data_IF_706083184614
#
_entry.id   IF_706083184614
#
_cell.length_a   1.000
_cell.length_b   1.000
_cell.length_c   1.000
_cell.angle_alpha   90.00
_cell.angle_beta   90.00
_cell.angle_gamma   90.00
#
_symmetry.space_group_name_H-M   'P 1'
#
loop_
_entity.id
_entity.type
_entity.pdbx_description
1 polymer ?
#
# COMPACT_ATOMS: atom_id res chain seq x y z
N UNK A 1 26.04 -12.41 -67.89
CA UNK A 1 25.10 -13.38 -67.42
C UNK A 1 24.16 -12.90 -66.46
N UNK A 2 23.31 -13.91 -66.86
CA UNK A 2 22.22 -13.09 -65.32
C UNK A 2 22.33 -12.62 -64.03
N UNK A 3 21.00 -11.89 -63.99
CA UNK A 3 19.54 -12.07 -64.15
C UNK A 3 19.45 -10.69 -62.37
N UNK A 4 17.93 -10.05 -62.80
CA UNK A 4 17.61 -9.27 -61.49
C UNK A 4 17.06 -10.05 -60.35
N UNK A 5 16.76 -9.28 -59.06
CA UNK A 5 15.80 -9.44 -57.92
C UNK A 5 16.02 -8.25 -56.80
N UNK A 6 16.37 -7.07 -57.03
CA UNK A 6 15.08 -6.67 -56.39
C UNK A 6 14.41 -6.76 -55.11
N UNK A 7 14.26 -5.77 -54.09
CA UNK A 7 13.72 -5.30 -53.04
C UNK A 7 14.23 -4.39 -52.08
N UNK A 8 14.12 -3.38 -51.55
CA UNK A 8 12.68 -2.45 -51.82
C UNK A 8 13.41 -1.10 -50.98
N UNK A 9 13.59 -0.19 -51.23
CA UNK A 9 13.35 1.29 -50.86
C UNK A 9 12.25 1.29 -49.97
N UNK A 10 12.55 2.27 -48.72
CA UNK A 10 12.54 3.66 -48.80
C UNK A 10 12.44 4.24 -47.28
N UNK A 11 13.75 5.21 -46.85
CA UNK A 11 13.62 6.19 -46.06
C UNK A 11 13.35 7.23 -46.75
N UNK A 12 12.85 7.86 -47.15
CA UNK A 12 12.43 9.60 -47.93
C UNK A 12 11.86 10.20 -46.56
N UNK A 13 12.67 11.06 -45.73
CA UNK A 13 12.58 12.51 -45.22
C UNK A 13 10.91 12.86 -45.25
N UNK A 14 10.75 13.42 -43.70
CA UNK A 14 10.51 15.04 -43.62
C UNK A 14 10.87 15.66 -42.49
N UNK A 15 10.83 16.80 -42.44
CA UNK A 15 11.02 17.91 -42.06
C UNK A 15 9.66 18.77 -42.20
N UNK A 16 8.84 18.97 -40.98
CA UNK A 16 8.03 20.04 -40.63
C UNK A 16 8.22 20.94 -39.62
N UNK A 17 8.21 22.18 -39.33
CA UNK A 17 8.28 23.11 -38.21
C UNK A 17 6.76 23.00 -37.43
N UNK A 18 7.04 22.82 -35.78
CA UNK A 18 5.90 23.74 -35.51
C UNK A 18 5.80 23.50 -34.05
N UNK A 19 5.99 24.72 -33.10
CA UNK A 19 5.72 24.75 -31.71
C UNK A 19 4.08 24.52 -31.65
N UNK A 20 3.97 23.56 -31.22
CA UNK A 20 2.47 23.60 -29.56
C UNK A 20 2.74 22.68 -28.99
N UNK A 21 2.47 23.56 -27.47
CA UNK A 21 2.59 23.24 -26.88
C UNK A 21 2.10 22.31 -26.28
N UNK A 22 2.52 20.96 -25.44
CA UNK A 22 1.92 20.26 -24.71
C UNK A 22 3.16 19.63 -23.88
N UNK A 23 3.30 20.14 -23.03
CA UNK A 23 4.05 19.60 -21.53
C UNK A 23 2.89 17.85 -21.89
N UNK A 24 3.67 17.17 -22.09
CA UNK A 24 2.84 15.46 -22.07
C UNK A 24 3.92 15.71 -20.94
N UNK A 25 3.19 15.70 -19.91
CA UNK A 25 3.58 14.89 -18.24
C UNK A 25 3.68 13.87 -18.74
N UNK A 26 4.56 13.10 -19.10
CA UNK A 26 5.27 11.78 -18.85
C UNK A 26 4.91 11.67 -17.07
N UNK A 27 4.20 11.13 -16.46
CA UNK A 27 4.44 10.63 -15.18
C UNK A 27 5.58 9.95 -14.96
N UNK A 28 6.64 10.36 -14.98
CA UNK A 28 8.10 9.71 -14.46
C UNK A 28 7.80 8.69 -13.69
N UNK A 29 8.31 7.39 -13.87
CA UNK A 29 8.43 6.15 -12.86
C UNK A 29 8.47 6.83 -11.42
N UNK A 30 7.04 5.69 -10.61
CA UNK A 30 6.86 5.11 -9.71
C UNK A 30 8.65 5.36 -8.52
N UNK A 31 8.82 6.80 -8.07
CA UNK A 31 9.67 6.18 -6.98
C UNK A 31 8.55 5.79 -6.04
N UNK A 32 8.95 4.96 -5.19
CA UNK A 32 8.43 4.06 -3.92
C UNK A 32 7.67 5.70 -3.34
N UNK A 33 6.62 5.50 -3.84
CA UNK A 33 6.00 6.66 -2.73
C UNK A 33 5.74 6.05 -1.72
N UNK A 34 6.24 6.91 -0.63
CA UNK A 34 6.34 6.33 0.81
C UNK A 34 4.87 6.66 1.30
N UNK A 35 4.04 5.56 0.95
CA UNK A 35 2.25 4.93 1.12
C UNK A 35 2.51 6.05 2.75
N UNK A 36 1.25 6.97 1.89
CA UNK A 36 1.20 8.14 2.37
C UNK A 36 -0.19 7.79 3.66
N UNK A 37 0.26 7.23 5.08
CA UNK A 37 -0.78 7.30 6.03
C UNK A 37 -2.52 7.52 6.14
N UNK A 38 -3.55 7.01 5.71
CA UNK A 38 -4.59 7.90 5.33
C UNK A 38 -5.48 8.61 4.40
N UNK A 39 -4.19 8.91 3.12
CA UNK A 39 -4.38 9.08 1.86
C UNK A 39 -5.12 8.12 1.00
N UNK A 40 -6.19 8.04 1.39
CA UNK A 40 -7.10 6.75 0.35
C UNK A 40 -7.25 7.19 -1.40
N UNK A 41 -7.16 8.45 -0.96
CA UNK A 41 -7.50 8.87 -2.82
C UNK A 41 -6.18 9.31 -2.86
N UNK A 42 -5.29 9.30 -2.64
CA UNK A 42 -3.99 9.12 -3.94
C UNK A 42 -3.48 10.52 -3.91
N UNK A 43 -3.76 11.54 -3.57
CA UNK A 43 -3.87 13.03 -4.13
C UNK A 43 -2.00 13.58 -3.59
N UNK A 44 -1.99 12.97 -2.71
CA UNK A 44 -0.56 13.13 -2.10
C UNK A 44 -0.44 13.53 -0.68
N UNK A 45 -1.72 13.72 0.11
CA UNK A 45 -2.33 14.36 0.96
C UNK A 45 -2.98 13.45 1.61
N UNK A 46 -2.64 13.49 3.44
CA UNK A 46 -4.04 12.86 4.25
C UNK A 46 -4.52 13.97 4.77
N UNK A 47 -6.01 14.01 4.43
CA UNK A 47 -6.94 15.23 4.61
C UNK A 47 -7.89 15.29 5.39
N UNK A 48 -8.84 15.95 5.93
CA UNK A 48 -10.08 15.72 6.00
C UNK A 48 -11.14 14.82 4.55
N UNK A 49 -11.14 15.34 3.69
CA UNK A 49 -11.29 14.54 2.51
C UNK A 49 -11.56 12.76 2.45
N UNK A 50 -9.69 12.29 3.11
CA UNK A 50 -10.30 10.81 3.26
C UNK A 50 -10.46 10.50 4.28
N UNK A 51 -10.48 11.30 5.27
CA UNK A 51 -11.89 10.78 6.56
C UNK A 51 -12.93 10.93 6.07
N UNK A 52 -13.98 11.79 4.86
CA UNK A 52 -14.90 11.30 4.18
C UNK A 52 -15.16 10.11 3.63
N UNK A 53 -14.01 10.24 2.72
CA UNK A 53 -14.28 8.54 2.06
C UNK A 53 -14.00 7.55 2.49
N UNK A 54 -13.68 7.18 3.92
CA UNK A 54 -13.65 6.58 4.43
C UNK A 54 -14.46 6.06 5.39
N UNK A 55 -15.55 7.32 5.75
CA UNK A 55 -17.00 6.83 6.22
C UNK A 55 -17.85 7.04 5.21
N UNK A 56 -17.87 7.31 4.34
CA UNK A 56 -18.90 6.70 2.95
C UNK A 56 -18.35 5.51 2.49
N UNK A 57 -16.81 4.90 1.74
CA UNK A 57 -16.80 3.24 1.80
C UNK A 57 -17.62 2.83 3.37
N UNK A 58 -17.41 3.23 5.21
CA UNK A 58 -17.81 2.16 5.84
C UNK A 58 -19.66 1.93 5.54
N UNK A 59 -20.00 3.17 5.23
CA UNK A 59 -21.92 3.37 4.60
C UNK A 59 -22.20 2.60 3.60
N UNK A 60 -21.01 1.93 2.99
CA UNK A 60 -21.52 1.58 1.33
C UNK A 60 -22.35 2.83 0.29
N UNK A 61 -21.42 3.83 0.43
CA UNK A 61 -21.75 4.81 -0.02
C UNK A 61 -20.75 4.78 -1.42
N UNK A 62 -21.08 4.50 -2.83
CA UNK A 62 -20.51 4.21 -3.72
C UNK A 62 -19.45 5.39 -3.98
N UNK A 63 -17.66 4.60 -3.53
CA UNK A 63 -16.95 5.94 -3.63
C UNK A 63 -15.43 4.67 -4.37
N UNK A 64 -14.74 5.97 -5.70
CA UNK A 64 -13.94 5.38 -5.75
C UNK A 64 -12.94 5.23 -4.77
N UNK A 65 -12.87 4.70 -3.91
CA UNK A 65 -11.87 4.58 -3.45
C UNK A 65 -10.32 3.57 -3.30
N UNK A 66 -9.60 4.12 -4.32
CA UNK A 66 -8.49 3.11 -4.73
C UNK A 66 -7.67 2.53 -3.95
N UNK A 67 -7.30 2.84 -2.81
CA UNK A 67 -6.35 2.59 -1.71
C UNK A 67 -7.24 2.15 -0.34
N UNK A 68 -8.44 1.22 0.39
CA UNK A 68 -8.86 0.89 0.94
C UNK A 68 -7.76 0.82 2.79
N UNK A 69 -6.76 -0.06 1.92
CA UNK A 69 -5.41 -0.40 3.04
C UNK A 69 -5.11 1.12 3.88
N UNK A 70 -4.90 2.00 3.15
CA UNK A 70 -4.30 2.99 3.66
C UNK A 70 -5.54 3.83 4.91
N UNK A 71 -6.84 3.60 4.26
CA UNK A 71 -7.53 3.89 5.77
C UNK A 71 -7.58 2.95 6.69
N UNK A 72 -7.48 2.21 7.10
CA UNK A 72 -6.88 1.24 8.52
C UNK A 72 -5.82 1.66 9.23
N UNK A 73 -5.89 3.06 9.58
CA UNK A 73 -4.64 3.41 9.79
C UNK A 73 -4.12 3.72 11.43
N UNK A 74 -4.71 2.81 12.13
CA UNK A 74 -4.77 1.80 13.53
C UNK A 74 -4.34 0.64 13.51
N UNK A 75 -4.11 -0.01 12.03
CA UNK A 75 -3.58 -1.55 11.85
C UNK A 75 -4.27 -2.42 12.96
N UNK A 76 -5.92 -2.40 12.76
CA UNK A 76 -6.64 -3.63 13.78
C UNK A 76 -7.33 -4.11 12.53
N UNK A 77 -6.76 -4.09 11.18
CA UNK A 77 -7.94 -4.84 10.35
C UNK A 77 -9.11 -4.34 9.51
N UNK A 78 -9.80 -4.06 10.71
CA UNK A 78 -11.25 -3.13 10.52
C UNK A 78 -10.92 -1.69 9.89
N UNK A 79 -11.74 -1.30 8.81
CA UNK A 79 -11.81 -0.09 8.52
C UNK A 79 -13.18 0.33 8.92
N UNK A 80 -13.09 1.41 10.13
CA UNK A 80 -14.15 1.67 10.93
C UNK A 80 -14.26 3.30 11.06
N UNK A 81 -15.13 3.66 12.13
CA UNK A 81 -15.12 5.29 12.57
C UNK A 81 -14.39 5.81 12.86
N UNK A 82 -13.23 4.74 14.01
CA UNK A 82 -12.58 5.15 14.71
C UNK A 82 -11.43 5.57 13.60
N UNK A 83 -11.04 4.74 12.33
CA UNK A 83 -9.97 5.10 11.54
C UNK A 83 -10.34 6.76 11.17
N UNK A 84 -11.85 6.65 10.35
CA UNK A 84 -11.92 8.46 9.88
C UNK A 84 -11.89 8.91 10.83
N UNK A 85 -12.38 8.72 12.19
CA UNK A 85 -11.68 10.02 13.23
C UNK A 85 -10.27 10.14 13.47
N UNK A 86 -9.62 9.37 13.25
CA UNK A 86 -7.89 9.17 13.71
C UNK A 86 -7.75 10.14 12.38
N UNK A 87 -7.96 10.12 10.92
CA UNK A 87 -7.47 10.73 10.00
C UNK A 87 -7.63 12.08 10.07
N UNK A 88 -9.63 12.72 10.57
CA UNK A 88 -9.44 13.78 11.24
C UNK A 88 -8.76 14.71 11.73
N UNK A 89 -8.21 14.19 12.91
CA UNK A 89 -8.16 14.31 13.97
C UNK A 89 -6.53 14.97 13.60
N UNK A 90 -5.46 14.12 12.58
CA UNK A 90 -4.64 14.33 11.90
C UNK A 90 -4.72 15.76 11.63
N UNK A 91 -5.32 15.57 10.28
CA UNK A 91 -5.76 16.48 9.26
C UNK A 91 -6.21 18.12 9.96
N UNK A 92 -6.84 18.05 11.22
CA UNK A 92 -6.97 19.09 12.22
C UNK A 92 -5.72 18.95 13.33
N UNK A 93 -4.59 18.52 12.69
CA UNK A 93 -3.36 18.85 13.66
C UNK A 93 -3.59 18.48 15.73
N UNK A 94 -4.67 17.82 15.66
CA UNK A 94 -4.53 17.49 16.90
C UNK A 94 -3.66 16.20 17.76
N UNK A 95 -3.22 14.88 16.23
CA UNK A 95 -2.66 13.98 16.72
C UNK A 95 -1.99 13.88 15.88
N UNK A 96 -0.85 12.57 16.21
CA UNK A 96 0.13 11.85 14.63
C UNK A 96 -0.66 11.00 14.33
N UNK A 97 -0.14 10.86 13.11
CA UNK A 97 -0.73 9.21 12.61
C UNK A 97 -0.08 8.58 12.45
N UNK A 98 0.20 6.99 12.59
CA UNK A 98 0.70 6.38 12.21
C UNK A 98 0.20 4.92 11.68
N UNK A 99 0.56 5.00 10.70
CA UNK A 99 0.03 3.32 9.95
C UNK A 99 0.61 2.23 10.29
N UNK A 100 0.63 0.99 10.93
CA UNK A 100 1.05 0.18 11.14
C UNK A 100 1.82 -0.66 9.66
N UNK A 101 3.34 -0.79 9.61
CA UNK A 101 3.65 -1.37 8.41
C UNK A 101 3.08 -3.08 8.17
N UNK A 102 2.92 -2.97 7.01
CA UNK A 102 3.04 -4.53 6.74
C UNK A 102 4.30 -5.41 7.40
N UNK A 103 3.61 -6.63 8.77
CA UNK A 103 4.95 -7.15 8.98
C UNK A 103 5.41 -6.57 10.00
N UNK A 104 5.05 -5.28 10.84
CA UNK A 104 5.58 -4.61 11.78
C UNK A 104 4.41 -4.60 12.66
N UNK A 105 4.34 -6.08 13.82
CA UNK A 105 3.77 -6.86 14.72
C UNK A 105 3.59 -5.89 15.91
N UNK A 106 4.90 -5.84 15.99
CA UNK A 106 5.25 -4.69 17.60
C UNK A 106 4.73 -3.04 17.46
N UNK A 107 4.18 -2.50 16.12
CA UNK A 107 4.36 -1.28 15.93
C UNK A 107 5.50 -0.21 15.51
N UNK A 108 7.11 -1.11 16.16
CA UNK A 108 7.94 -0.43 16.37
C UNK A 108 8.66 0.74 15.17
N UNK A 109 7.84 0.97 13.74
CA UNK A 109 7.88 0.95 12.99
C UNK A 109 9.60 0.34 11.59
N UNK A 110 9.72 -1.07 11.94
CA UNK A 110 10.64 -1.59 12.15
C UNK A 110 10.04 -3.10 11.30
N UNK A 111 10.35 -3.82 10.62
CA UNK A 111 10.29 -5.07 10.11
C UNK A 111 11.28 -6.01 10.08
N UNK A 112 11.52 -6.71 11.58
CA UNK A 112 12.79 -7.38 11.49
C UNK A 112 12.50 -8.28 12.62
N UNK A 113 13.26 -9.42 12.61
CA UNK A 113 13.52 -10.69 13.94
C UNK A 113 12.52 -10.54 14.56
N UNK A 114 12.34 -9.27 15.80
CA UNK A 114 11.18 -9.39 16.91
C UNK A 114 9.85 -9.84 15.99
N UNK A 115 9.62 -9.40 14.97
CA UNK A 115 7.88 -9.60 14.40
C UNK A 115 7.88 -11.08 14.01
N UNK A 116 8.97 -11.56 13.18
CA UNK A 116 9.14 -12.66 13.11
C UNK A 116 8.84 -13.62 14.27
N UNK A 117 9.57 -13.14 15.14
CA UNK A 117 9.11 -14.07 16.42
C UNK A 117 7.61 -13.81 16.84
N UNK A 118 6.97 -12.67 16.79
CA UNK A 118 5.61 -12.58 17.12
C UNK A 118 4.93 -13.67 16.08
N UNK A 119 5.34 -13.49 14.85
CA UNK A 119 4.21 -14.44 13.99
C UNK A 119 4.45 -15.98 14.11
N UNK A 120 5.98 -16.04 14.83
CA UNK A 120 6.31 -17.25 15.22
C UNK A 120 5.47 -18.02 16.18
N UNK A 121 5.17 -16.73 17.16
CA UNK A 121 4.56 -17.53 18.42
C UNK A 121 2.98 -17.97 18.31
N UNK A 122 2.34 -16.86 17.38
CA UNK A 122 0.65 -16.98 16.51
C UNK A 122 0.54 -18.25 15.77
N UNK A 123 1.53 -18.68 15.15
CA UNK A 123 1.66 -19.92 14.30
C UNK A 123 1.64 -21.39 15.34
N UNK A 124 2.04 -21.10 16.59
CA UNK A 124 2.59 -22.22 17.48
C UNK A 124 1.53 -22.60 18.58
N UNK A 125 -0.01 -21.40 18.61
CA UNK A 125 -0.93 -21.06 19.50
C UNK A 125 0.01 -20.53 20.75
N UNK A 126 0.57 -19.80 20.61
CA UNK A 126 1.18 -19.01 22.03
C UNK A 126 0.86 -17.83 22.14
N UNK A 127 0.47 -17.16 23.27
CA UNK A 127 -0.13 -15.87 24.12
C UNK A 127 0.80 -15.13 23.21
N UNK A 128 0.44 -13.89 22.94
CA UNK A 128 1.51 -12.59 22.27
C UNK A 128 1.41 -11.47 22.92
N UNK A 129 1.75 -10.45 23.33
CA UNK A 129 1.75 -9.41 24.07
C UNK A 129 0.27 -8.58 23.34
N UNK A 130 0.10 -8.01 24.79
CA UNK A 130 -1.39 -7.35 24.29
C UNK A 130 -0.58 -5.62 23.38
N UNK A 131 -1.91 -5.05 22.72
CA UNK A 131 -1.43 -4.43 21.60
C UNK A 131 -0.36 -4.80 19.87
N UNK A 132 -0.42 -6.13 20.08
CA UNK A 132 0.48 -6.77 19.13
C UNK A 132 -0.49 -6.67 17.43
N UNK A 133 -0.20 -5.94 16.56
CA UNK A 133 -0.74 -5.65 15.39
C UNK A 133 -0.85 -7.01 14.54
N UNK A 134 -1.85 -8.01 15.14
CA UNK A 134 -1.82 -9.68 14.56
C UNK A 134 -1.97 -9.34 13.30
N UNK A 135 -3.08 -8.51 12.51
CA UNK A 135 -3.67 -8.41 11.26
C UNK A 135 -1.91 -7.97 10.54
N UNK A 136 -1.22 -7.41 11.13
CA UNK A 136 -0.19 -7.13 9.73
C UNK A 136 1.18 -8.23 9.86
N UNK A 137 0.82 -9.45 10.76
CA UNK A 137 1.42 -10.36 10.30
C UNK A 137 1.20 -11.31 10.02
N UNK A 138 -0.21 -11.35 8.94
CA UNK A 138 -0.66 -11.98 7.67
C UNK A 138 0.23 -11.41 6.60
N UNK A 139 1.40 -11.71 6.39
CA UNK A 139 2.14 -10.57 5.30
C UNK A 139 1.87 -11.54 4.04
N UNK A 140 1.32 -12.60 4.03
CA UNK A 140 0.95 -13.03 2.10
C UNK A 140 -0.44 -12.66 2.34
N UNK A 141 -1.48 -12.25 3.15
CA UNK A 141 -2.43 -12.61 3.00
C UNK A 141 -3.14 -13.49 2.78
N UNK A 142 -3.30 -14.96 3.45
CA UNK A 142 -3.53 -16.02 3.15
C UNK A 142 -4.69 -16.20 3.84
N UNK A 143 -4.60 -15.43 4.93
CA UNK A 143 -5.71 -15.17 6.16
C UNK A 143 -5.37 -16.35 7.44
N UNK A 144 -4.02 -16.71 7.48
CA UNK A 144 -3.22 -17.32 8.38
C UNK A 144 -1.80 -17.04 8.54
N UNK A 145 -1.83 -16.62 10.09
CA UNK A 145 -0.70 -16.72 10.15
C UNK A 145 0.00 -17.93 10.94
N UNK A 146 1.20 -18.03 9.95
CA UNK A 146 1.82 -19.36 9.58
C UNK A 146 3.30 -19.43 9.60
N UNK A 147 4.02 -20.44 9.22
CA UNK A 147 5.32 -20.56 9.36
C UNK A 147 6.22 -19.96 7.88
N UNK A 148 4.80 -19.58 6.42
CA UNK A 148 4.81 -18.60 5.85
C UNK A 148 5.40 -17.31 5.89
N UNK A 149 4.53 -16.53 7.01
CA UNK A 149 4.97 -15.42 7.37
C UNK A 149 6.16 -15.11 8.06
N UNK A 150 6.48 -15.89 8.90
CA UNK A 150 7.68 -16.02 9.42
C UNK A 150 8.78 -16.07 8.47
N UNK A 151 9.03 -16.99 7.11
CA UNK A 151 9.62 -16.96 6.67
C UNK A 151 9.69 -15.50 4.94
N UNK A 152 8.46 -14.84 5.27
CA UNK A 152 8.30 -13.90 4.53
C UNK A 152 8.97 -12.39 5.40
N UNK A 153 8.72 -12.58 6.52
CA UNK A 153 9.16 -11.38 7.49
C UNK A 153 10.56 -11.68 7.28
N UNK A 154 11.08 -12.62 7.69
CA UNK A 154 12.58 -13.06 7.78
C UNK A 154 13.42 -12.81 6.34
N UNK A 155 12.79 -13.33 5.14
CA UNK A 155 13.19 -12.35 3.64
C UNK A 155 13.28 -11.05 3.38
N UNK A 156 11.99 -10.87 4.15
CA UNK A 156 12.44 -9.05 3.87
C UNK A 156 13.16 -8.32 4.59
N UNK A 157 13.59 -8.69 5.84
CA UNK A 157 14.41 -8.25 6.83
C UNK A 157 16.38 -8.22 6.12
N UNK A 158 16.26 -9.81 5.64
CA UNK A 158 17.49 -9.82 4.59
C UNK A 158 17.50 -9.40 3.58
N UNK A 159 16.41 -8.73 2.89
CA UNK A 159 16.50 -8.52 1.91
C UNK A 159 16.42 -9.29 0.90
N UNK A 160 16.23 -10.32 0.74
CA UNK A 160 15.90 -11.17 -0.09
C UNK A 160 14.08 -11.52 -0.77
N UNK A 161 13.42 -10.73 0.25
CA UNK A 161 12.43 -10.41 -0.81
C UNK A 161 12.08 -8.85 -0.70
N UNK A 162 11.40 -7.80 -1.76
CA UNK A 162 11.64 -6.52 -1.63
C UNK A 162 10.00 -6.28 -1.12
N UNK A 163 9.25 -6.84 -1.18
CA UNK A 163 7.54 -6.66 -0.47
C UNK A 163 7.16 -7.44 0.05
N UNK A 164 6.59 -7.02 1.21
CA UNK A 164 5.52 -7.67 1.65
C UNK A 164 3.37 -7.39 1.59
N UNK A 165 2.79 -8.47 1.50
CA UNK A 165 1.47 -8.45 1.32
C UNK A 165 0.53 -8.12 2.45
N UNK A 166 -0.21 -7.26 2.79
CA UNK A 166 -1.01 -7.44 4.23
C UNK A 166 -2.38 -7.38 3.37
N UNK A 167 -3.47 -8.23 4.18
CA UNK A 167 -4.54 -7.76 4.10
C UNK A 167 -4.87 -6.61 3.35
N UNK A 168 -6.82 -6.47 2.97
CA UNK A 168 -7.04 -4.92 3.16
C UNK A 168 -7.94 -5.01 3.96
N UNK A 169 -7.97 -3.85 4.92
CA UNK A 169 -9.08 -3.98 5.95
C UNK A 169 -10.26 -4.28 5.69
N UNK A 170 -10.99 -5.16 6.75
CA UNK A 170 -12.70 -5.52 6.38
C UNK A 170 -13.40 -4.20 6.81
N UNK A 171 -14.43 -3.78 5.73
CA UNK A 171 -15.34 -2.47 6.21
C UNK A 171 -16.20 -3.04 7.07
N UNK A 172 -16.27 -2.51 8.15
CA UNK A 172 -17.70 -2.96 9.37
C UNK A 172 -18.47 -1.74 9.28
N UNK A 173 -19.30 -1.99 8.63
CA UNK A 173 -20.55 -1.02 8.53
C UNK A 173 -21.19 -0.55 9.76
N UNK A 174 -21.82 0.47 10.28
CA UNK A 174 -22.35 0.85 11.68
C UNK A 174 -23.68 -0.43 11.72
#
# INVERSE_FOLDING_TARGET
MKTKNVALALCFAFLIASMSAQAVLQPNSKENGKELCGDVNDDGRTSILDALMIDQAIRSISVSTTYLRRGDVNNDGLLTEKDAYLVASYAAGVSALQCGLCGDGNKDGKINKVDAKLASMISVSLSVPKGTAVHALDVNADGRINSVDVLFIRQYESGKRTSLQCREPVIVAP
#
